data_IF_850938919931
#
_entry.id   IF_850938919931
#
_cell.length_a   1.000
_cell.length_b   1.000
_cell.length_c   1.000
_cell.angle_alpha   90.00
_cell.angle_beta   90.00
_cell.angle_gamma   90.00
#
_symmetry.space_group_name_H-M   'P 1'
#
loop_
_entity.id
_entity.type
_entity.pdbx_description
1 polymer ?
#
# COMPACT_ATOMS: atom_id res chain seq x y z
N UNK A 1 6.70 1.78 -13.36
CA UNK A 1 5.42 1.22 -13.19
C UNK A 1 4.64 2.24 -14.18
N UNK A 2 4.48 3.82 -13.79
CA UNK A 2 3.83 4.92 -14.26
C UNK A 2 3.92 4.39 -15.48
N UNK A 3 4.57 4.39 -16.60
CA UNK A 3 4.69 4.10 -18.23
C UNK A 3 3.99 2.87 -18.40
N UNK A 4 4.37 1.71 -17.72
CA UNK A 4 3.32 0.86 -17.97
C UNK A 4 1.71 0.66 -18.14
N UNK A 5 1.53 1.83 -16.99
CA UNK A 5 0.04 2.06 -16.87
C UNK A 5 -0.54 3.07 -17.83
N UNK A 6 0.36 3.81 -18.34
CA UNK A 6 0.18 4.80 -19.17
C UNK A 6 0.04 4.23 -20.78
N UNK A 7 0.65 3.14 -20.84
CA UNK A 7 0.69 2.04 -22.07
C UNK A 7 -0.85 1.35 -22.22
N UNK A 8 -0.98 1.02 -20.91
CA UNK A 8 -2.39 -0.05 -21.04
C UNK A 8 -2.38 -0.77 -21.14
N UNK A 9 -3.08 -1.71 -20.83
CA UNK A 9 -3.67 -3.48 -21.47
C UNK A 9 -2.85 -4.36 -20.22
N UNK A 10 -2.36 -3.85 -19.00
CA UNK A 10 -2.41 -4.30 -17.79
C UNK A 10 -2.16 -3.92 -16.26
N UNK A 11 -2.60 -4.80 -15.66
CA UNK A 11 -2.62 -4.55 -13.74
C UNK A 11 -1.14 -3.78 -13.13
N UNK A 12 -0.51 -3.08 -12.91
CA UNK A 12 0.80 -3.37 -12.17
C UNK A 12 0.90 -3.29 -11.19
N UNK A 13 1.99 -3.75 -10.07
CA UNK A 13 2.61 -3.18 -9.03
C UNK A 13 3.91 -3.28 -8.95
N UNK A 14 4.38 -2.64 -7.97
CA UNK A 14 5.80 -3.02 -6.98
C UNK A 14 5.59 -3.13 -5.73
N UNK A 15 6.79 -3.65 -5.23
CA UNK A 15 6.99 -3.78 -3.76
C UNK A 15 8.23 -3.46 -3.09
N UNK A 16 8.53 -3.10 -1.90
CA UNK A 16 9.86 -3.08 -1.49
C UNK A 16 9.09 -2.94 0.29
N UNK A 17 10.18 -2.78 1.46
CA UNK A 17 9.82 -2.16 2.48
C UNK A 17 9.21 -0.53 2.71
N UNK A 18 8.21 -0.92 3.77
CA UNK A 18 7.38 0.69 3.41
C UNK A 18 8.44 2.21 4.12
N UNK A 19 9.68 1.39 4.73
CA UNK A 19 10.68 2.51 4.98
C UNK A 19 11.58 2.97 4.22
N UNK A 20 11.64 2.12 2.63
CA UNK A 20 12.28 2.54 1.46
C UNK A 20 11.45 2.98 0.16
N UNK A 21 10.22 3.17 0.78
CA UNK A 21 9.09 4.22 -0.37
C UNK A 21 9.48 5.75 -0.18
N UNK A 22 10.33 5.95 0.76
CA UNK A 22 10.52 7.68 0.15
C UNK A 22 11.63 7.38 -1.04
N UNK A 23 12.40 6.27 -1.23
CA UNK A 23 12.94 6.30 -2.74
C UNK A 23 12.68 6.38 -3.89
N UNK A 24 11.13 5.79 -3.96
CA UNK A 24 10.05 5.58 -5.01
C UNK A 24 8.87 7.38 -4.74
N UNK A 25 9.04 7.84 -4.10
CA UNK A 25 8.04 8.72 -3.07
C UNK A 25 7.28 9.74 -4.70
N UNK A 26 8.56 10.59 -5.23
CA UNK A 26 8.66 11.17 -6.16
C UNK A 26 7.65 10.44 -7.55
N UNK A 27 7.70 9.12 -7.23
CA UNK A 27 6.97 8.31 -8.64
C UNK A 27 5.68 8.17 -8.05
N UNK A 28 5.24 7.90 -6.89
CA UNK A 28 4.01 7.75 -6.38
C UNK A 28 2.94 9.06 -6.46
N UNK A 29 4.24 10.01 -5.76
CA UNK A 29 3.59 11.33 -6.56
C UNK A 29 3.10 11.77 -7.65
N UNK A 30 3.68 11.12 -8.86
CA UNK A 30 3.49 11.35 -10.08
C UNK A 30 2.23 10.15 -10.59
N UNK A 31 2.34 9.37 -9.98
CA UNK A 31 1.09 8.43 -10.48
C UNK A 31 -0.32 8.96 -9.77
N UNK A 32 -0.36 9.60 -8.77
CA UNK A 32 -1.13 10.25 -7.88
C UNK A 32 -2.11 11.30 -9.06
N UNK A 33 -0.70 12.47 -9.74
CA UNK A 33 -0.97 13.82 -9.87
C UNK A 33 -1.97 13.36 -11.50
N UNK A 34 -1.26 11.72 -11.70
CA UNK A 34 -1.64 11.68 -13.15
C UNK A 34 -2.92 10.82 -13.47
N UNK A 35 -3.48 10.54 -11.94
CA UNK A 35 -4.78 9.84 -11.77
C UNK A 35 -4.20 7.93 -12.71
N UNK A 36 -2.87 7.70 -12.30
CA UNK A 36 -2.92 6.29 -12.70
C UNK A 36 -3.19 5.06 -11.33
N UNK A 37 -4.21 4.31 -11.58
CA UNK A 37 -3.96 3.09 -11.02
C UNK A 37 -2.83 2.31 -10.61
N UNK A 38 -1.80 2.38 -9.89
CA UNK A 38 -0.68 2.41 -9.92
C UNK A 38 -0.67 1.20 -8.52
N UNK A 39 -0.59 0.05 -8.68
CA UNK A 39 -1.02 -0.73 -6.66
C UNK A 39 0.82 -0.48 -6.42
N UNK A 40 0.75 -0.24 -4.85
CA UNK A 40 2.23 -0.39 -4.26
C UNK A 40 2.32 -1.02 -3.10
N UNK A 41 3.17 -1.83 -2.83
CA UNK A 41 2.75 -2.61 -1.95
C UNK A 41 4.43 -2.93 -0.63
N UNK A 42 3.78 -1.87 0.15
CA UNK A 42 4.97 -2.19 1.17
C UNK A 42 4.72 -2.80 2.45
N UNK A 43 5.90 -3.77 2.45
CA UNK A 43 5.58 -4.41 3.92
C UNK A 43 6.66 -4.10 4.78
N UNK A 44 6.37 -4.37 5.84
CA UNK A 44 7.60 -4.14 6.93
C UNK A 44 7.18 -2.81 7.56
N UNK A 45 5.92 -2.74 7.24
CA UNK A 45 5.25 -2.19 8.21
C UNK A 45 5.55 -0.86 9.64
N UNK A 46 6.14 -1.03 10.24
CA UNK A 46 6.57 -1.03 11.99
C UNK A 46 7.53 -1.28 12.45
N UNK A 47 7.85 -0.58 13.88
CA UNK A 47 8.79 -1.05 15.10
C UNK A 47 9.01 -2.58 14.99
N UNK A 48 7.59 -3.25 14.97
CA UNK A 48 7.47 -4.90 14.74
C UNK A 48 8.70 -5.69 14.01
N UNK A 49 9.38 -5.08 12.89
CA UNK A 49 10.10 -5.38 12.22
C UNK A 49 11.46 -6.04 13.06
N UNK A 50 11.83 -5.51 14.32
CA UNK A 50 12.93 -5.87 15.17
C UNK A 50 14.19 -5.85 14.96
N UNK A 51 15.22 -6.35 14.19
CA UNK A 51 16.82 -6.56 13.99
C UNK A 51 17.53 -5.66 13.33
N UNK A 52 16.64 -5.31 12.56
CA UNK A 52 17.34 -4.71 11.47
C UNK A 52 17.28 -2.68 12.30
N UNK A 53 16.71 -2.82 13.12
CA UNK A 53 16.79 -1.52 14.03
C UNK A 53 16.00 0.06 13.22
N UNK A 54 16.37 1.00 13.45
CA UNK A 54 15.52 1.98 13.60
C UNK A 54 15.66 2.34 11.76
N UNK A 55 16.99 2.32 11.00
CA UNK A 55 16.81 2.77 9.94
C UNK A 55 15.92 1.82 8.76
N UNK A 56 15.74 0.66 8.94
CA UNK A 56 14.64 -0.53 8.20
C UNK A 56 13.07 -0.07 8.98
N UNK A 57 13.00 0.74 10.04
CA UNK A 57 11.55 0.85 10.80
C UNK A 57 10.87 1.95 10.71
N UNK A 58 9.50 2.26 10.12
CA UNK A 58 8.94 3.43 9.61
C UNK A 58 7.88 3.75 10.86
N UNK A 59 8.05 4.93 10.48
CA UNK A 59 7.98 6.19 12.03
C UNK A 59 6.63 6.86 11.14
N UNK A 60 6.59 7.69 10.52
CA UNK A 60 5.85 8.90 9.84
C UNK A 60 5.59 8.61 8.38
N UNK A 61 5.91 7.70 7.48
CA UNK A 61 5.38 7.36 6.72
C UNK A 61 3.94 7.34 6.23
N UNK A 62 2.91 6.39 7.11
CA UNK A 62 1.68 6.45 7.26
C UNK A 62 1.25 7.98 7.17
N UNK A 63 1.35 8.52 7.98
CA UNK A 63 1.50 10.24 7.71
C UNK A 63 1.47 10.89 6.43
N UNK A 64 2.71 10.63 6.26
CA UNK A 64 3.04 11.01 4.54
C UNK A 64 2.39 10.83 3.89
N UNK A 65 2.01 9.28 3.54
CA UNK A 65 1.03 9.19 2.27
C UNK A 65 -0.10 9.49 2.79
N UNK A 66 -0.53 9.77 3.83
CA UNK A 66 -2.48 10.21 3.91
C UNK A 66 -2.59 11.92 4.04
N UNK A 67 -1.37 12.36 3.60
CA UNK A 67 -1.51 13.62 3.61
C UNK A 67 -0.85 14.25 2.13
N UNK A 68 -0.80 12.63 1.70
CA UNK A 68 -0.39 13.32 -0.53
C UNK A 68 -1.99 13.27 -1.01
N UNK A 69 -2.07 14.05 -1.83
CA UNK A 69 -3.65 13.88 -2.26
C UNK A 69 -3.98 13.37 -3.51
N UNK A 70 -5.01 12.89 -4.15
CA UNK A 70 -5.12 11.53 -4.52
C UNK A 70 -4.24 10.20 -4.65
N UNK A 71 -4.09 10.02 -3.03
CA UNK A 71 -3.52 8.84 -3.20
C UNK A 71 -4.39 7.49 -2.16
N UNK A 72 -4.96 6.51 -2.33
CA UNK A 72 -5.77 5.68 -1.20
C UNK A 72 -4.54 4.58 -0.85
N UNK A 73 -4.78 4.90 0.58
CA UNK A 73 -3.31 4.41 1.55
C UNK A 73 -4.36 2.77 2.47
N UNK A 74 -4.11 1.55 1.97
CA UNK A 74 -4.98 0.65 3.22
C UNK A 74 -3.76 0.15 3.89
N UNK A 75 -3.87 -0.08 5.29
CA UNK A 75 -2.94 -0.65 6.29
C UNK A 75 -3.88 -2.18 7.17
N UNK A 76 -4.33 -2.55 6.42
CA UNK A 76 -5.33 -4.00 6.93
C UNK A 76 -4.87 -4.71 8.49
N UNK A 77 -5.19 -5.00 9.31
CA UNK A 77 -5.49 -5.32 10.45
C UNK A 77 -5.57 -6.60 10.46
N UNK A 78 -6.01 -7.52 9.70
CA UNK A 78 -5.82 -9.16 9.35
C UNK A 78 -5.89 -9.52 7.42
N UNK A 79 -6.20 -10.77 7.43
CA UNK A 79 -5.69 -11.35 6.06
C UNK A 79 -7.43 -10.74 5.82
N UNK A 80 -8.46 -10.92 6.11
CA UNK A 80 -9.82 -10.14 5.25
C UNK A 80 -9.94 -9.34 4.27
N UNK A 81 -9.53 -8.20 5.49
CA UNK A 81 -9.36 -6.82 5.00
C UNK A 81 -8.17 -6.67 3.87
N UNK A 82 -6.92 -7.35 4.30
CA UNK A 82 -6.37 -7.36 2.90
C UNK A 82 -6.61 -8.05 1.49
N UNK A 83 -7.28 -8.88 1.73
CA UNK A 83 -8.08 -9.64 0.55
C UNK A 83 -9.41 -8.34 0.21
N UNK A 84 -9.73 -7.61 0.82
CA UNK A 84 -11.14 -6.83 0.56
C UNK A 84 -10.35 -5.31 -0.19
N UNK A 85 -9.09 -4.99 0.75
CA UNK A 85 -8.32 -3.90 0.10
C UNK A 85 -7.41 -4.23 -1.24
N UNK A 86 -6.90 -5.52 -1.53
CA UNK A 86 -6.74 -5.80 -3.01
C UNK A 86 -7.66 -5.43 -3.83
N UNK A 87 -9.21 -6.41 -3.40
CA UNK A 87 -9.95 -6.12 -4.81
C UNK A 87 -10.09 -4.49 -4.84
N UNK A 88 -10.43 -3.93 -3.95
CA UNK A 88 -10.74 -2.46 -4.24
C UNK A 88 -9.46 -1.26 -4.92
N UNK A 89 -8.38 -2.02 -4.44
CA UNK A 89 -7.15 -1.70 -5.13
C UNK A 89 -7.27 -2.47 -7.09
N UNK A 90 -7.35 -3.47 -7.44
CA UNK A 90 -7.70 -3.85 -8.70
C UNK A 90 -9.09 -3.16 -9.11
N UNK A 91 -10.04 -2.56 -8.69
CA UNK A 91 -10.96 -1.73 -9.29
C UNK A 91 -10.78 -0.28 -9.44
N UNK A 92 -9.65 0.21 -8.48
CA UNK A 92 -8.98 1.42 -9.34
C UNK A 92 -9.03 1.83 -10.60
N UNK A 93 -9.67 3.16 -10.19
CA UNK A 93 -9.04 3.57 -12.03
C UNK A 93 -8.64 4.77 -12.51
N UNK A 94 -8.46 6.17 -10.76
CA UNK A 94 -8.32 7.20 -10.97
C UNK A 94 -7.01 7.56 -10.00
N UNK A 95 -7.00 6.83 -9.27
CA UNK A 95 -5.61 6.61 -8.32
C UNK A 95 -4.81 5.59 -7.39
N UNK A 96 -3.79 5.60 -7.51
CA UNK A 96 -2.80 4.84 -7.02
C UNK A 96 -3.33 4.62 -6.13
N UNK A 97 -2.83 3.17 -5.44
CA UNK A 97 -3.43 2.64 -4.11
C UNK A 97 -2.10 1.71 -3.00
N UNK A 98 -1.66 1.98 -2.48
CA UNK A 98 -0.58 1.64 -1.39
C UNK A 98 -1.00 0.69 -0.20
N UNK A 99 -0.54 -0.07 -0.25
CA UNK A 99 -0.47 -0.80 0.76
C UNK A 99 0.68 -0.89 1.99
N UNK A 100 0.16 -0.65 3.43
CA UNK A 100 1.76 -0.72 4.21
C UNK A 100 0.66 -2.43 4.88
N UNK A 101 1.90 -3.40 4.68
CA UNK A 101 1.80 -4.99 5.56
C UNK A 101 2.63 -5.03 6.55
N UNK A 102 2.27 -6.22 7.44
CA UNK A 102 2.92 -6.23 8.74
C UNK A 102 3.99 -7.04 8.29
N UNK A 103 4.81 -7.71 9.41
CA UNK A 103 6.21 -8.72 9.06
C UNK A 103 5.70 -9.63 9.76
N UNK A 104 5.08 -9.08 11.04
CA UNK A 104 4.88 -10.50 11.56
C UNK A 104 3.01 -10.71 11.90
N UNK A 105 2.71 -12.15 11.62
CA UNK A 105 1.08 -12.59 12.43
C UNK A 105 0.24 -11.73 12.59
N UNK A 106 -0.46 -11.65 12.09
CA UNK A 106 -1.79 -11.45 12.75
C UNK A 106 -3.03 -12.19 12.66
N UNK A 107 -3.67 -12.12 14.18
CA UNK A 107 -4.81 -12.96 14.06
C UNK A 107 -6.16 -12.84 13.20
N UNK A 108 -6.74 -13.68 12.63
CA UNK A 108 -7.55 -13.02 12.02
C UNK A 108 -8.95 -12.52 12.73
N UNK A 109 -9.53 -11.45 13.06
CA UNK A 109 -10.50 -10.39 13.70
C UNK A 109 -11.95 -11.30 13.53
N UNK A 110 -12.61 -11.55 14.33
CA UNK A 110 -14.07 -12.24 14.60
C UNK A 110 -15.22 -11.03 13.60
N UNK A 111 -15.72 -11.97 12.81
CA UNK A 111 -16.48 -10.67 11.93
C UNK A 111 -16.25 -10.35 11.17
N UNK A 112 -14.07 -10.49 10.78
CA UNK A 112 -14.08 -9.71 9.54
C UNK A 112 -14.23 -10.45 8.20
N UNK A 113 -14.78 -11.66 8.03
CA UNK A 113 -14.99 -12.83 6.72
C UNK A 113 -16.36 -11.90 6.46
N UNK A 114 -16.96 -11.66 7.46
CA UNK A 114 -18.49 -10.78 6.99
C UNK A 114 -18.10 -9.13 6.15
N UNK A 115 -17.76 -8.48 7.60
CA UNK A 115 -17.76 -6.92 7.43
C UNK A 115 -16.79 -6.50 6.28
N UNK A 116 -15.57 -7.25 6.31
CA UNK A 116 -15.06 -6.88 5.13
C UNK A 116 -15.21 -7.53 3.86
N UNK A 117 -16.23 -7.69 3.35
CA UNK A 117 -17.11 -7.42 1.82
C UNK A 117 -17.09 -6.75 1.14
N UNK A 118 -15.77 -6.53 -0.15
CA UNK A 118 -16.29 -5.85 -0.79
C UNK A 118 -16.42 -5.96 -2.06
#
# INVERSE_FOLDING_TARGET
LDNNMLHGGSKVYASTFLVFSDYMRNAIRLSALQGLPVTYIFTHDSIALGPDGPTHQPIEHLTSFRAMPGVVLFRPCDPNEALASWKLAIQSKDHPTLFALSRQDLPVMPGTNELARV
#
